data_IF_340237311366
#
_entry.id   IF_340237311366
#
_cell.length_a   1.000
_cell.length_b   1.000
_cell.length_c   1.000
_cell.angle_alpha   90.00
_cell.angle_beta   90.00
_cell.angle_gamma   90.00
#
_symmetry.space_group_name_H-M   'P 1'
#
loop_
_entity.id
_entity.type
_entity.pdbx_description
1 polymer ?
#
# COMPACT_ATOMS: atom_id res chain seq x y z
N UNK A 1 -11.97 6.46 10.04
CA UNK A 1 -10.74 6.64 9.38
C UNK A 1 -9.82 5.24 9.87
N UNK A 2 -8.84 4.83 9.16
CA UNK A 2 -8.31 4.04 9.14
C UNK A 2 -6.88 4.67 9.12
N UNK A 3 -5.96 4.47 10.63
CA UNK A 3 -4.93 4.77 10.35
C UNK A 3 -3.55 4.08 10.52
N UNK A 4 -2.55 4.41 9.81
CA UNK A 4 -1.19 3.42 10.21
C UNK A 4 0.14 3.14 9.71
N UNK A 5 0.98 2.57 9.15
CA UNK A 5 2.45 2.56 8.78
C UNK A 5 2.12 1.49 7.45
N UNK A 6 2.23 1.83 6.40
CA UNK A 6 2.22 1.46 5.32
C UNK A 6 3.70 0.64 4.74
N UNK A 7 4.20 -0.45 4.37
CA UNK A 7 5.27 -0.40 3.71
C UNK A 7 5.35 -1.31 2.64
N UNK A 8 5.75 -0.93 1.81
CA UNK A 8 5.35 -1.26 0.09
C UNK A 8 7.03 -1.78 -0.11
N UNK A 9 7.13 -3.26 -0.73
CA UNK A 9 8.14 -3.85 -1.21
C UNK A 9 7.90 -4.18 -2.32
N UNK A 10 9.47 -3.80 -3.58
CA UNK A 10 9.41 -4.35 -4.58
C UNK A 10 11.01 -4.75 -4.62
N UNK A 11 11.40 -5.55 -5.35
CA UNK A 11 12.18 -6.70 -5.96
C UNK A 11 11.73 -7.61 -7.07
N UNK A 12 12.89 -8.02 -7.90
CA UNK A 12 12.67 -8.94 -9.14
C UNK A 12 11.72 -10.07 -8.73
N UNK A 13 12.27 -10.33 -7.42
CA UNK A 13 11.60 -11.85 -6.71
C UNK A 13 10.36 -11.70 -5.96
N UNK A 14 10.45 -10.60 -5.10
CA UNK A 14 9.92 -10.53 -3.65
C UNK A 14 9.09 -9.23 -3.72
N UNK A 15 7.55 -9.29 -3.94
CA UNK A 15 6.75 -7.96 -3.84
C UNK A 15 6.25 -8.21 -1.98
N UNK A 16 6.49 -7.07 -1.29
CA UNK A 16 4.49 -6.64 -0.26
C UNK A 16 4.14 -5.34 -0.24
N UNK A 17 3.31 -5.93 0.35
CA UNK A 17 2.31 -4.77 0.19
C UNK A 17 1.82 -5.10 2.51
N UNK A 18 2.23 -4.36 3.21
CA UNK A 18 2.21 -4.45 4.78
C UNK A 18 1.34 -2.96 5.16
N UNK A 19 0.43 -3.05 6.03
CA UNK A 19 -0.57 -2.75 6.58
C UNK A 19 -0.27 -2.50 8.10
N UNK A 20 0.57 -1.96 8.93
CA UNK A 20 0.17 -1.85 10.21
C UNK A 20 -0.52 -0.77 10.89
N UNK A 21 -1.37 -1.26 11.30
CA UNK A 21 -2.65 -0.72 11.91
C UNK A 21 -3.00 -0.69 13.56
N UNK A 22 -2.15 -0.35 14.17
CA UNK A 22 -2.20 -0.36 15.84
C UNK A 22 -2.06 -1.70 15.99
N UNK A 23 -2.88 -2.61 16.24
CA UNK A 23 -2.77 -3.64 17.04
C UNK A 23 -2.82 -5.04 15.84
N UNK A 24 -3.07 -4.50 14.63
CA UNK A 24 -2.91 -5.73 13.94
C UNK A 24 -1.75 -5.03 12.52
N UNK A 25 -0.82 -6.12 12.11
CA UNK A 25 -0.29 -6.26 10.71
C UNK A 25 -1.31 -7.11 9.79
N UNK A 26 -1.37 -6.64 8.60
CA UNK A 26 -1.99 -7.26 7.19
C UNK A 26 -0.89 -7.07 6.54
N UNK A 27 -0.28 -8.53 6.50
CA UNK A 27 1.14 -8.26 4.61
C UNK A 27 0.18 -9.25 3.81
N UNK A 28 0.54 -8.87 2.46
CA UNK A 28 0.45 -9.96 1.21
C UNK A 28 1.74 -9.74 0.76
N UNK A 29 1.98 -11.15 0.24
CA UNK A 29 3.53 -10.85 -0.16
C UNK A 29 3.26 -11.64 -1.21
N UNK A 30 4.51 -11.27 -2.10
CA UNK A 30 4.73 -12.44 -3.50
C UNK A 30 6.29 -12.79 -3.42
N UNK A 31 6.34 -14.08 -3.41
CA UNK A 31 7.64 -15.07 -3.75
C UNK A 31 7.46 -16.10 -5.25
N UNK A 32 8.46 -15.30 -5.81
CA UNK A 32 8.37 -16.10 -6.92
C UNK A 32 7.41 -16.09 -7.74
N UNK A 33 6.27 -16.89 -8.23
CA UNK A 33 4.89 -16.92 -8.66
C UNK A 33 3.62 -17.08 -7.48
N UNK A 34 4.41 -17.51 -6.64
CA UNK A 34 3.30 -17.53 -5.08
C UNK A 34 2.88 -16.57 -4.33
N UNK A 35 1.52 -16.44 -4.31
CA UNK A 35 1.12 -15.36 -3.30
C UNK A 35 0.79 -16.38 -2.03
N UNK A 36 1.13 -15.12 -0.81
CA UNK A 36 0.59 -15.70 0.43
C UNK A 36 0.11 -14.19 1.04
N UNK A 37 -0.51 -14.40 1.98
CA UNK A 37 -0.59 -12.98 2.97
C UNK A 37 -0.73 -13.71 4.52
N UNK A 38 -0.40 -12.45 5.37
CA UNK A 38 -0.61 -12.99 6.67
C UNK A 38 -1.55 -12.17 7.65
N UNK A 39 -2.09 -12.32 8.61
CA UNK A 39 -2.94 -11.36 9.46
C UNK A 39 -2.54 -11.63 10.82
N UNK A 40 -1.97 -10.95 11.50
CA UNK A 40 -1.23 -11.09 13.25
C UNK A 40 -1.78 -9.82 13.58
N UNK A 41 -2.08 -10.28 14.91
CA UNK A 41 -2.72 -9.26 15.76
C UNK A 41 -2.39 -9.51 17.12
N UNK A 42 -2.63 -9.11 18.46
CA UNK A 42 -2.61 -9.67 19.65
C UNK A 42 -3.05 -10.73 20.09
N UNK A 43 -2.30 -11.81 20.14
CA UNK A 43 -3.32 -13.62 20.49
C UNK A 43 -3.92 -14.30 19.22
N UNK A 44 -3.42 -13.35 18.15
CA UNK A 44 -4.04 -13.77 16.66
C UNK A 44 -3.08 -13.53 15.69
N UNK A 45 -3.32 -15.08 15.14
CA UNK A 45 -2.02 -15.39 13.77
C UNK A 45 -3.20 -16.25 12.73
N UNK A 46 -3.32 -15.78 11.36
CA UNK A 46 -4.12 -16.57 11.02
C UNK A 46 -3.69 -15.94 9.21
N UNK A 47 -3.60 -16.80 8.28
CA UNK A 47 -3.59 -16.86 6.80
C UNK A 47 -4.37 -15.94 6.04
N UNK A 48 -4.53 -15.02 5.32
CA UNK A 48 -5.30 -14.23 4.60
C UNK A 48 -5.71 -15.00 2.92
N UNK A 49 -6.77 -15.06 2.57
CA UNK A 49 -7.39 -15.63 1.39
C UNK A 49 -5.55 -15.25 0.64
N UNK A 50 -5.71 -16.39 -0.83
CA UNK A 50 -4.67 -16.39 -1.79
C UNK A 50 -4.86 -14.74 -2.74
N UNK A 51 -6.48 -15.19 -2.78
CA UNK A 51 -7.32 -14.01 -3.68
C UNK A 51 -7.34 -12.76 -3.25
N UNK A 52 -7.35 -12.46 -2.13
CA UNK A 52 -7.02 -11.08 -1.48
C UNK A 52 -5.44 -10.54 -1.26
N UNK A 53 -4.47 -11.57 -1.47
CA UNK A 53 -3.37 -11.23 -1.25
C UNK A 53 -2.89 -10.66 -2.87
N UNK A 54 -3.71 -11.79 -3.34
CA UNK A 54 -2.84 -11.27 -5.12
C UNK A 54 -3.64 -10.26 -5.37
N UNK A 55 -5.04 -9.88 -4.95
CA UNK A 55 -5.77 -8.73 -5.38
C UNK A 55 -5.10 -7.17 -4.95
N UNK A 56 -4.63 -6.93 -3.68
CA UNK A 56 -3.83 -6.64 -2.54
C UNK A 56 -2.62 -5.87 -3.55
N UNK A 57 -1.79 -7.17 -3.49
CA UNK A 57 -0.34 -6.79 -3.78
C UNK A 57 -0.67 -6.53 -5.69
N UNK A 58 -1.48 -6.99 -6.62
CA UNK A 58 -1.70 -6.39 -8.15
C UNK A 58 -1.94 -4.89 -7.79
N UNK A 59 -2.57 -4.38 -7.08
CA UNK A 59 -3.37 -3.28 -7.15
C UNK A 59 -2.02 -2.13 -6.42
N UNK A 60 -1.51 -2.21 -5.51
CA UNK A 60 -0.26 -1.97 -5.00
C UNK A 60 1.02 -1.45 -5.58
N UNK A 61 1.15 -3.04 -6.49
CA UNK A 61 2.43 -3.01 -7.23
C UNK A 61 2.21 -1.71 -8.26
N UNK A 62 1.24 -1.16 -8.68
CA UNK A 62 0.72 -0.32 -9.68
C UNK A 62 1.33 1.10 -9.22
N UNK A 63 1.30 1.27 -7.85
CA UNK A 63 1.53 1.89 -7.26
C UNK A 63 2.43 2.34 -7.02
N UNK A 64 3.55 1.17 -6.56
CA UNK A 64 5.10 0.78 -6.38
C UNK A 64 5.79 1.57 -7.39
N UNK A 65 5.34 0.43 -8.49
CA UNK A 65 6.14 0.76 -9.59
C UNK A 65 5.86 2.60 -10.39
N UNK A 66 4.85 2.77 -10.32
CA UNK A 66 4.96 4.79 -10.70
C UNK A 66 5.69 5.40 -9.78
N UNK A 67 5.66 4.92 -8.08
CA UNK A 67 6.60 5.77 -6.85
C UNK A 67 8.24 5.60 -7.62
N UNK A 68 8.84 4.35 -7.77
CA UNK A 68 10.21 3.90 -8.58
C UNK A 68 10.16 4.68 -9.77
N UNK A 69 9.15 4.94 -10.80
CA UNK A 69 9.48 5.48 -12.34
C UNK A 69 9.86 7.00 -11.61
N UNK A 70 8.73 7.83 -11.01
CA UNK A 70 8.76 9.34 -10.87
C UNK A 70 10.06 9.36 -10.01
N UNK A 71 10.34 9.03 -8.82
CA UNK A 71 11.07 8.68 -7.89
C UNK A 71 12.74 8.78 -8.42
N UNK A 72 12.92 8.07 -9.38
CA UNK A 72 14.19 7.23 -9.47
C UNK A 72 14.90 6.34 -8.13
N UNK A 73 14.27 5.99 -7.30
CA UNK A 73 14.35 5.57 -5.91
C UNK A 73 14.96 4.05 -6.74
N UNK A 74 16.28 4.01 -5.87
CA UNK A 74 16.73 2.37 -5.90
C UNK A 74 16.59 1.73 -5.11
N UNK A 75 15.66 2.02 -3.86
CA UNK A 75 15.43 1.15 -3.03
C UNK A 75 14.19 0.68 -3.18
N UNK A 76 14.31 -0.69 -2.87
CA UNK A 76 13.20 -1.69 -2.58
C UNK A 76 12.16 -1.60 -1.96
N UNK A 77 11.69 -0.90 -0.83
CA UNK A 77 11.17 -0.66 0.46
C UNK A 77 11.18 0.79 0.46
N UNK A 78 9.71 1.06 0.59
CA UNK A 78 9.17 2.26 0.73
C UNK A 78 8.46 2.09 1.94
N UNK A 79 8.32 2.99 3.15
CA UNK A 79 7.47 2.86 4.67
C UNK A 79 7.51 4.14 4.82
N UNK A 80 6.03 4.37 5.65
CA UNK A 80 5.81 5.42 6.29
C UNK A 80 4.07 5.92 6.29
N UNK A 81 3.89 7.09 6.95
CA UNK A 81 2.01 6.67 7.68
C UNK A 81 1.42 6.91 6.73
N UNK A 82 0.55 6.42 6.97
CA UNK A 82 -0.56 5.77 6.03
C UNK A 82 -2.11 6.31 6.41
N UNK A 83 -3.06 6.80 5.61
CA UNK A 83 -4.79 7.39 6.15
C UNK A 83 -5.45 6.88 4.92
N UNK A 84 -6.45 5.76 5.43
CA UNK A 84 -7.50 6.03 4.52
C UNK A 84 -8.80 5.96 4.96
N UNK A 85 -9.74 6.82 3.86
CA UNK A 85 -11.42 6.88 4.02
C UNK A 85 -11.89 6.46 3.20
N UNK A 86 -13.29 6.81 2.95
CA UNK A 86 -14.07 6.48 2.10
C UNK A 86 -13.83 6.59 0.46
N UNK A 87 -12.91 7.63 0.21
CA UNK A 87 -12.83 8.22 -1.18
C UNK A 87 -11.65 8.49 -1.05
N UNK A 88 -10.49 8.24 -0.35
CA UNK A 88 -8.74 8.15 -0.48
C UNK A 88 -8.07 7.51 0.62
N UNK A 89 -6.64 7.50 0.07
CA UNK A 89 -5.61 7.14 0.20
C UNK A 89 -4.75 7.93 0.41
N UNK A 90 -4.15 8.62 1.61
CA UNK A 90 -2.87 9.72 1.95
C UNK A 90 -1.99 8.43 2.36
N UNK A 91 -0.49 8.40 1.77
CA UNK A 91 0.63 8.05 2.39
C UNK A 91 1.95 9.20 2.09
N UNK A 92 2.58 8.64 3.26
CA UNK A 92 4.23 9.18 3.34
C UNK A 92 5.24 8.26 2.81
N UNK A 93 5.75 8.53 2.16
CA UNK A 93 7.20 7.99 1.88
C UNK A 93 8.55 8.43 2.18
N UNK A 94 9.32 7.72 2.81
CA UNK A 94 11.00 7.96 2.41
C UNK A 94 11.39 7.18 1.07
N UNK A 95 12.13 7.91 0.36
CA UNK A 95 12.64 7.10 -1.15
C UNK A 95 13.91 7.74 -1.11
N UNK A 96 14.39 7.88 0.30
CA UNK A 96 16.00 8.50 0.86
C UNK A 96 15.73 8.80 2.12
N UNK A 97 16.97 8.83 2.53
CA UNK A 97 16.98 9.60 3.84
C UNK A 97 16.67 11.13 4.28
N UNK A 98 16.86 11.99 3.19
CA UNK A 98 16.19 13.01 3.38
C UNK A 98 15.05 13.52 2.54
N UNK A 99 14.41 12.73 2.08
CA UNK A 99 13.32 12.84 0.81
C UNK A 99 12.47 11.77 1.09
N UNK A 100 11.27 13.11 0.94
CA UNK A 100 9.94 12.22 1.18
C UNK A 100 9.10 12.50 0.43
N UNK A 101 8.33 11.73 -0.16
CA UNK A 101 7.23 11.73 -0.97
C UNK A 101 5.53 11.58 -0.62
N UNK A 102 5.17 12.62 -0.60
CA UNK A 102 3.80 12.62 0.09
C UNK A 102 2.72 12.19 -1.50
N UNK A 103 2.20 10.77 -1.18
CA UNK A 103 0.99 10.17 -2.02
C UNK A 103 -0.49 10.14 -1.95
N UNK A 104 -1.47 10.58 -2.86
CA UNK A 104 -2.77 10.62 -3.09
C UNK A 104 -3.23 9.79 -4.15
N UNK A 105 -3.77 8.82 -3.33
CA UNK A 105 -5.17 8.10 -4.28
C UNK A 105 -6.03 8.72 -3.90
N UNK A 106 -7.23 9.17 -4.98
CA UNK A 106 -8.49 9.21 -5.22
C UNK A 106 -8.85 8.44 -6.18
N UNK A 107 -10.49 8.18 -6.45
CA UNK A 107 -10.85 7.25 -7.30
C UNK A 107 -10.17 8.07 -8.65
N UNK A 108 -10.14 8.94 -9.37
CA UNK A 108 -9.82 9.70 -10.21
C UNK A 108 -8.29 10.16 -10.13
N UNK A 109 -7.62 10.26 -9.48
CA UNK A 109 -5.86 10.00 -9.81
C UNK A 109 -5.30 9.86 -8.62
N UNK A 110 -3.84 9.57 -8.95
CA UNK A 110 -2.72 9.54 -7.99
C UNK A 110 -1.93 10.94 -8.02
N UNK A 111 -1.58 11.61 -6.90
CA UNK A 111 -0.78 12.51 -6.72
C UNK A 111 0.26 12.52 -6.51
N UNK A 112 1.92 12.50 -6.37
CA UNK A 112 2.78 12.35 -5.79
C UNK A 112 3.60 14.04 -5.43
N UNK A 113 3.52 14.52 -4.45
CA UNK A 113 4.64 15.51 -4.47
C UNK A 113 5.79 15.36 -3.30
N UNK A 114 6.67 16.10 -3.38
CA UNK A 114 7.80 16.20 -3.51
C UNK A 114 8.15 17.72 -2.79
N UNK A 115 10.07 17.95 -2.41
CA UNK A 115 9.72 19.54 -2.68
C UNK A 115 10.11 19.91 -3.56
N UNK A 116 10.77 19.22 -4.56
CA UNK A 116 11.02 19.88 -5.71
C UNK A 116 10.04 19.16 -7.35
N UNK A 117 8.93 18.53 -6.97
CA UNK A 117 7.49 18.37 -8.13
C UNK A 117 6.54 17.82 -7.27
N UNK A 118 5.74 18.11 -8.55
CA UNK A 118 4.25 17.93 -7.66
C UNK A 118 3.91 17.51 -9.35
N UNK A 119 3.46 15.98 -9.03
CA UNK A 119 2.73 15.07 -10.37
C UNK A 119 1.53 14.70 -10.04
N UNK A 120 0.56 14.65 -11.02
CA UNK A 120 -0.81 13.54 -10.87
C UNK A 120 -0.78 12.97 -12.26
N UNK A 121 -1.69 11.74 -11.79
CA UNK A 121 -1.96 10.99 -12.75
C UNK A 121 -3.29 10.52 -12.42
N UNK A 122 -4.00 10.59 -14.21
CA UNK A 122 -5.13 10.27 -13.71
C UNK A 122 -5.48 8.56 -13.73
N UNK A 123 -6.46 8.05 -13.84
CA UNK A 123 -6.60 6.44 -14.26
C UNK A 123 -8.07 5.96 -13.47
N UNK A 124 -8.60 5.10 -14.44
CA UNK A 124 -10.07 4.27 -14.29
C UNK A 124 -9.82 3.35 -13.01
N UNK A 125 -8.93 2.79 -12.70
CA UNK A 125 -8.02 1.83 -12.36
C UNK A 125 -8.02 2.43 -10.42
N UNK A 126 -7.75 3.49 -9.97
CA UNK A 126 -7.65 3.73 -8.99
C UNK A 126 -8.86 3.67 -7.82
N UNK A 127 -10.04 3.73 -8.32
CA UNK A 127 -11.60 3.32 -7.67
C UNK A 127 -11.11 1.54 -6.47
N UNK A 128 -10.61 0.94 -7.27
CA UNK A 128 -10.45 -0.16 -7.25
C UNK A 128 -9.73 -0.47 -5.62
N UNK A 129 -8.40 0.29 -5.71
CA UNK A 129 -7.33 -0.04 -5.29
C UNK A 129 -7.69 1.01 -4.06
N UNK A 130 -8.86 1.72 -3.39
CA UNK A 130 -9.24 2.03 -2.29
C UNK A 130 -10.12 0.93 -1.34
N UNK A 131 -11.15 0.54 -2.56
CA UNK A 131 -11.88 -0.38 -2.06
C UNK A 131 -12.13 -1.32 -1.85
N UNK A 132 -10.65 -1.90 -2.67
CA UNK A 132 -10.17 -3.55 -2.24
C UNK A 132 -9.47 -3.25 -1.13
N UNK A 133 -8.85 -2.41 -0.42
CA UNK A 133 -7.82 -2.12 0.44
C UNK A 133 -8.93 -1.78 1.65
N UNK A 134 -9.93 -1.14 1.91
CA UNK A 134 -10.62 -1.09 2.23
C UNK A 134 -11.78 -2.63 2.79
N UNK A 135 -12.31 -2.78 1.98
CA UNK A 135 -12.55 -4.47 2.03
C UNK A 135 -11.38 -4.80 2.79
N UNK A 136 -10.57 -5.54 2.22
CA UNK A 136 -9.51 -6.21 2.82
C UNK A 136 -9.35 -5.99 4.62
N UNK A 137 -8.83 -4.48 4.39
CA UNK A 137 -8.75 -4.07 5.98
C UNK A 137 -9.90 -4.58 7.15
N UNK A 138 -11.28 -3.91 6.30
CA UNK A 138 -12.61 -4.71 7.13
C UNK A 138 -12.60 -5.37 7.22
N UNK A 139 -12.30 -6.53 6.74
CA UNK A 139 -12.38 -8.32 6.49
C UNK A 139 -11.71 -8.68 7.68
N UNK A 140 -10.42 -7.91 7.36
CA UNK A 140 -9.63 -9.15 8.40
C UNK A 140 -9.29 -8.49 9.91
N UNK A 141 -9.07 -7.18 10.21
CA UNK A 141 -9.69 -6.60 11.33
C UNK A 141 -10.68 -6.10 12.28
N UNK A 142 -11.67 -5.53 11.52
CA UNK A 142 -12.74 -5.20 11.80
C UNK A 142 -13.12 -3.98 11.71
N UNK A 143 -12.03 -3.09 11.35
CA UNK A 143 -11.91 -1.39 11.20
C UNK A 143 -12.31 -0.67 10.17
N UNK A 144 -13.48 -0.73 10.69
CA UNK A 144 -13.66 0.56 9.42
C UNK A 144 -13.49 1.76 8.81
N UNK A 145 -13.39 2.25 7.62
CA UNK A 145 -13.03 3.64 7.46
C UNK A 145 -13.89 4.48 7.02
#
# INVERSE_FOLDING_TARGET
>A
MIEGILTLTRSSRFRSVDFNLGDYLLSAMRIGKAYNGLVAGKGLLRDMSVEDAERLLNDWDKVTQLLIRVTGSNFYTFVGPFRLSNSRIDFRIYVDVFKEVKVRLTPSYIQLTSQDFRRRFRGRVLQSIIKDTADCISKYTGISG
#
